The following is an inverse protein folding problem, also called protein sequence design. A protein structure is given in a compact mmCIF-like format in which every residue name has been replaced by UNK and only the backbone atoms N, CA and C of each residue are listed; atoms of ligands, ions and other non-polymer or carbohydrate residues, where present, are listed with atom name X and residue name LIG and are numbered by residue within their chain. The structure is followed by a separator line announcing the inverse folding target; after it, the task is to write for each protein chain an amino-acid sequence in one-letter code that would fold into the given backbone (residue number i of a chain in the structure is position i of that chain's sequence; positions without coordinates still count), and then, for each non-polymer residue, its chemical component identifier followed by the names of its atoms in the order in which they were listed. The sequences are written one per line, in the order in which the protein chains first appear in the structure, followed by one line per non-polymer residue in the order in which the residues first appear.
data_IF_630810851114
#
_entry.id   IF_630810851114
#
_cell.length_a   1.000
_cell.length_b   1.000
_cell.length_c   1.000
_cell.angle_alpha   90.00
_cell.angle_beta   90.00
_cell.angle_gamma   90.00
#
_symmetry.space_group_name_H-M   'P 1'
#
loop_
_entity.id
_entity.type
_entity.pdbx_description
1 polymer ?
#
# COMPACT_ATOMS: atom_id res chain seq x y z
N UNK A 1 -5.08 -16.14 2.38
CA UNK A 1 -4.58 -16.78 3.61
C UNK A 1 -2.91 -15.60 3.35
N UNK A 2 -2.24 -15.28 4.51
CA UNK A 2 -0.89 -14.29 4.56
C UNK A 2 -0.66 -13.59 5.55
N UNK A 3 0.42 -13.14 5.65
CA UNK A 3 0.89 -12.39 6.78
C UNK A 3 0.08 -11.76 8.32
N UNK A 4 -0.95 -11.64 7.51
CA UNK A 4 -2.38 -10.84 8.45
C UNK A 4 -2.34 -11.18 9.94
N UNK A 5 -1.87 -9.58 10.59
CA UNK A 5 -1.64 -9.75 12.22
C UNK A 5 -0.50 -9.95 12.30
N UNK A 6 0.88 -10.07 11.15
CA UNK A 6 2.22 -9.87 11.36
C UNK A 6 2.97 -8.44 11.20
N UNK A 7 2.24 -7.52 11.11
CA UNK A 7 2.58 -5.93 11.11
C UNK A 7 3.11 -5.80 12.39
N UNK A 8 1.86 -5.62 13.38
CA UNK A 8 1.73 -4.62 13.88
C UNK A 8 3.28 -4.96 15.20
N UNK A 9 4.11 -6.32 15.42
CA UNK A 9 5.15 -6.35 16.18
C UNK A 9 6.25 -5.59 15.22
N UNK A 10 6.21 -5.23 13.97
CA UNK A 10 7.35 -4.97 13.13
C UNK A 10 7.21 -3.11 13.65
N UNK A 11 6.04 -2.45 13.80
CA UNK A 11 6.22 -1.33 13.39
C UNK A 11 6.81 -0.56 14.47
N UNK A 12 7.55 -1.14 15.52
CA UNK A 12 8.35 -0.52 16.37
C UNK A 12 9.75 -0.56 16.47
N UNK A 13 10.14 -1.82 15.35
CA UNK A 13 11.23 -2.03 14.71
C UNK A 13 11.73 -1.12 13.79
N UNK A 14 13.09 -1.05 13.91
CA UNK A 14 13.74 0.52 12.70
C UNK A 14 14.09 -0.57 11.88
N UNK A 15 14.06 -2.01 11.68
CA UNK A 15 14.42 -2.80 10.89
C UNK A 15 13.68 -2.51 9.77
N UNK A 16 13.78 -2.97 7.93
CA UNK A 16 13.12 -2.61 6.93
C UNK A 16 12.58 -4.45 6.74
N UNK A 17 10.98 -4.11 6.72
CA UNK A 17 10.19 -5.71 6.43
C UNK A 17 9.96 -6.08 5.31
N UNK A 18 9.42 -6.79 4.73
CA UNK A 18 9.05 -7.43 3.63
C UNK A 18 7.83 -8.57 4.15
N UNK A 19 6.75 -8.27 3.99
CA UNK A 19 5.22 -9.23 4.00
C UNK A 19 4.81 -9.39 2.70
N UNK A 20 3.92 -10.90 2.53
CA UNK A 20 3.37 -11.33 1.51
C UNK A 20 1.90 -11.61 2.08
N UNK A 21 0.88 -11.76 1.19
CA UNK A 21 -0.59 -11.48 1.44
C UNK A 21 -0.83 -11.93 0.20
N UNK A 22 -2.28 -12.68 0.89
CA UNK A 22 -3.15 -12.56 -0.52
C UNK A 22 -4.82 -12.44 -0.33
N UNK A 23 -5.28 -11.76 -0.79
CA UNK A 23 -6.83 -10.79 -0.74
C UNK A 23 -7.64 -11.52 -1.60
N UNK A 24 -8.05 -12.33 -1.11
CA UNK A 24 -9.50 -13.84 -1.87
C UNK A 24 -10.55 -12.74 -1.91
N UNK A 25 -11.17 -12.49 -3.50
CA UNK A 25 -12.44 -12.21 -3.28
C UNK A 25 -13.16 -13.63 -3.55
N UNK A 26 -14.61 -13.72 -3.18
CA UNK A 26 -15.51 -14.53 -3.38
C UNK A 26 -15.51 -14.78 -5.04
N UNK A 27 -16.00 -16.02 -5.69
CA UNK A 27 -15.89 -16.51 -6.91
C UNK A 27 -16.86 -15.34 -7.90
N UNK A 28 -16.53 -14.75 -8.38
CA UNK A 28 -17.51 -13.62 -9.31
C UNK A 28 -17.85 -12.73 -8.55
N UNK A 29 -17.49 -12.35 -7.54
CA UNK A 29 -18.09 -10.90 -6.46
C UNK A 29 -17.27 -9.75 -7.51
N UNK A 30 -18.93 -8.64 -7.02
CA UNK A 30 -18.76 -7.92 -7.60
C UNK A 30 -18.41 -7.00 -6.16
N UNK A 31 -17.75 -6.12 -6.20
CA UNK A 31 -17.38 -5.08 -5.18
C UNK A 31 -18.40 -4.60 -4.98
N UNK A 32 -18.56 -4.59 -3.84
CA UNK A 32 -19.74 -4.16 -3.11
C UNK A 32 -19.20 -2.92 -1.73
N UNK A 33 -19.34 -1.83 -2.09
CA UNK A 33 -18.74 -0.63 -1.47
C UNK A 33 -19.33 -0.72 0.57
N UNK A 34 -21.00 -1.41 0.80
CA UNK A 34 -21.61 -1.08 2.18
C UNK A 34 -21.09 -2.68 2.85
N UNK A 35 -20.16 -3.39 2.22
CA UNK A 35 -19.35 -3.99 3.26
C UNK A 35 -17.86 -3.60 3.57
N UNK A 36 -17.40 -2.20 3.13
CA UNK A 36 -16.23 -1.76 3.70
C UNK A 36 -16.49 -1.14 5.37
N UNK A 37 -15.49 -0.58 5.72
CA UNK A 37 -15.63 -0.16 6.93
C UNK A 37 -15.75 1.41 6.56
N UNK A 38 -16.29 1.95 7.36
CA UNK A 38 -16.15 3.58 7.82
C UNK A 38 -15.53 4.52 6.89
N UNK A 39 -13.81 4.29 7.26
CA UNK A 39 -13.10 5.25 6.63
C UNK A 39 -13.00 4.79 5.19
N UNK A 40 -12.62 3.57 4.75
CA UNK A 40 -12.51 2.83 3.41
C UNK A 40 -13.71 3.71 2.76
N UNK A 41 -14.79 3.29 3.06
CA UNK A 41 -15.94 4.08 2.71
C UNK A 41 -16.54 5.43 2.78
N UNK A 42 -15.71 6.57 3.61
CA UNK A 42 -15.53 7.55 3.38
C UNK A 42 -14.84 8.11 2.05
N UNK A 43 -13.58 7.06 1.94
CA UNK A 43 -12.76 7.53 1.02
C UNK A 43 -13.17 7.05 -0.29
N UNK A 44 -13.74 5.78 -0.45
CA UNK A 44 -14.52 5.77 -1.70
C UNK A 44 -15.52 6.78 -2.17
N UNK A 45 -16.58 7.25 -1.75
CA UNK A 45 -17.58 8.42 -1.57
C UNK A 45 -17.18 9.75 -1.60
N UNK A 46 -15.99 9.96 -1.14
CA UNK A 46 -15.39 11.22 -1.20
C UNK A 46 -14.62 11.78 -2.37
N UNK A 47 -14.42 13.06 -2.46
CA UNK A 47 -13.91 13.66 -3.96
C UNK A 47 -12.48 12.95 -3.57
N UNK A 48 -12.09 12.23 -5.02
CA UNK A 48 -10.91 11.90 -5.08
C UNK A 48 -9.82 12.85 -5.31
N UNK A 49 -8.96 13.18 -4.75
CA UNK A 49 -7.93 14.12 -5.02
C UNK A 49 -7.55 14.10 -6.27
N UNK A 50 -7.62 13.61 -7.20
CA UNK A 50 -7.30 13.13 -8.45
C UNK A 50 -6.41 11.62 -8.57
N UNK A 51 -6.88 11.28 -9.72
CA UNK A 51 -5.87 9.84 -9.23
C UNK A 51 -6.44 9.09 -10.21
N UNK A 52 -6.35 7.95 -10.84
CA UNK A 52 -6.52 6.31 -10.70
C UNK A 52 -6.57 5.55 -10.16
N UNK A 53 -6.15 5.09 -8.73
CA UNK A 53 -6.07 4.16 -7.52
C UNK A 53 -6.62 4.58 -6.29
N UNK A 54 -7.98 5.11 -6.74
CA UNK A 54 -8.51 4.76 -5.24
C UNK A 54 -9.23 3.64 -4.88
N UNK A 55 -9.52 2.32 -6.16
CA UNK A 55 -9.73 1.38 -5.53
C UNK A 55 -9.01 0.75 -4.64
N UNK A 56 -7.19 0.53 -5.35
CA UNK A 56 -6.54 0.10 -4.67
C UNK A 56 -5.92 0.78 -3.46
N UNK A 57 -6.09 2.46 -3.48
CA UNK A 57 -5.93 3.01 -1.72
C UNK A 57 -7.21 2.40 -0.89
N UNK A 58 -8.33 2.52 -1.31
CA UNK A 58 -9.45 2.10 -0.50
C UNK A 58 -9.48 0.47 -0.09
N UNK A 59 -8.95 -0.70 -0.71
CA UNK A 59 -8.51 -1.85 -0.71
C UNK A 59 -7.50 -2.14 0.54
N UNK A 60 -6.37 -1.16 0.38
CA UNK A 60 -5.35 -0.85 1.10
C UNK A 60 -5.62 -0.73 2.67
N UNK A 61 -6.72 0.18 2.91
CA UNK A 61 -6.97 0.39 4.14
C UNK A 61 -7.92 -0.27 4.72
N UNK A 62 -8.80 -1.28 3.93
CA UNK A 62 -9.62 -2.68 4.10
C UNK A 62 -9.04 -3.49 4.61
N UNK A 63 -7.36 -3.82 3.74
CA UNK A 63 -7.14 -4.58 4.44
C UNK A 63 -6.14 -4.78 5.38
N UNK A 64 -5.73 -3.51 6.03
CA UNK A 64 -4.57 -3.37 6.89
C UNK A 64 -5.84 -3.30 8.35
N UNK A 65 -6.96 -2.76 8.15
CA UNK A 65 -8.29 -3.15 9.02
C UNK A 65 -8.74 -3.89 9.30
N UNK A 66 -8.76 -5.49 8.67
CA UNK A 66 -8.93 -6.56 9.09
C UNK A 66 -8.49 -7.25 9.13
N UNK A 67 -6.99 -7.14 8.61
CA UNK A 67 -5.64 -8.14 8.82
C UNK A 67 -5.25 -6.93 10.21
N UNK A 68 -4.72 -5.84 10.45
CA UNK A 68 -3.74 -5.44 11.79
C UNK A 68 -4.68 -4.68 12.99
N UNK A 69 -5.75 -4.44 12.60
CA UNK A 69 -7.15 -4.09 13.63
C UNK A 69 -6.51 -2.55 13.36
N UNK A 70 -6.37 -2.09 12.12
CA UNK A 70 -5.76 -0.39 11.71
C UNK A 70 -7.17 0.06 11.67
N UNK A 71 -6.83 1.71 12.43
CA UNK A 71 -7.32 2.43 12.33
C UNK A 71 -7.27 4.29 11.15
N UNK A 72 -7.76 4.10 10.37
CA UNK A 72 -7.43 5.42 9.21
C UNK A 72 -7.25 6.90 10.35
N UNK A 73 -6.39 7.57 10.23
CA UNK A 73 -6.18 8.77 10.90
C UNK A 73 -6.24 10.00 9.94
N UNK A 74 -5.85 9.80 8.98
CA UNK A 74 -5.46 11.08 7.67
C UNK A 74 -5.57 10.34 6.42
N UNK A 75 -6.14 10.56 5.32
CA UNK A 75 -6.22 11.21 3.85
C UNK A 75 -5.05 11.32 3.54
N UNK A 76 -4.40 11.13 2.44
CA UNK A 76 -3.38 12.03 1.37
C UNK A 76 -3.94 13.86 1.64
N UNK A 77 -5.11 14.32 1.13
CA UNK A 77 -5.40 15.40 1.52
C UNK A 77 -5.28 16.29 2.90
N UNK A 78 -5.43 15.50 4.18
CA UNK A 78 -5.44 15.88 5.33
C UNK A 78 -4.34 15.70 6.02
N UNK A 79 -3.23 15.01 5.03
CA UNK A 79 -1.44 14.88 6.03
C UNK A 79 -1.21 16.83 5.34
N UNK A 80 -0.40 17.01 6.30
CA UNK A 80 0.16 18.25 6.06
C UNK A 80 1.95 18.14 5.69
N UNK A 81 2.09 18.99 5.57
CA UNK A 81 3.60 18.83 5.02
C UNK A 81 4.55 19.89 5.12
N UNK A 82 5.61 19.96 5.64
CA UNK A 82 5.74 21.38 5.74
C UNK A 82 6.76 21.99 4.34
N UNK A 83 6.78 20.86 3.45
CA UNK A 83 7.77 21.35 2.08
C UNK A 83 7.22 20.02 1.25
N UNK A 84 6.60 20.83 0.11
CA UNK A 84 6.19 20.22 -0.80
C UNK A 84 6.92 19.41 -1.48
N UNK A 85 6.22 18.28 -2.08
CA UNK A 85 6.72 17.01 -3.07
C UNK A 85 6.85 16.06 -2.86
N UNK A 86 6.57 14.76 -3.07
CA UNK A 86 5.69 13.46 -2.74
C UNK A 86 5.22 13.00 -1.40
N UNK A 87 3.93 13.14 -1.40
CA UNK A 87 2.72 12.53 -0.42
C UNK A 87 2.73 11.36 -0.41
N UNK A 88 2.36 10.68 0.99
CA UNK A 88 1.64 9.79 1.56
C UNK A 88 0.24 9.45 1.55
N UNK A 89 -0.24 8.50 0.75
CA UNK A 89 -1.82 8.10 0.38
C UNK A 89 -2.77 8.24 1.98
N UNK A 90 -2.16 7.76 3.09
CA UNK A 90 -2.73 7.85 4.37
C UNK A 90 -1.83 7.47 5.63
N UNK A 91 -2.50 8.12 6.66
CA UNK A 91 -1.64 7.73 8.02
C UNK A 91 -2.75 7.22 8.41
N UNK A 92 -2.23 5.69 8.64
CA UNK A 92 -3.38 4.63 9.81
C UNK A 92 -2.53 4.94 11.02
N UNK A 93 -3.61 4.19 11.95
CA UNK A 93 -3.10 4.04 13.19
C UNK A 93 -2.60 2.41 13.34
N UNK A 94 -1.70 1.78 14.06
CA UNK A 94 -1.47 0.20 13.62
C UNK A 94 -0.96 -0.17 15.47
N UNK A 95 -1.68 -0.63 16.27
CA UNK A 95 -1.06 -1.09 17.52
C UNK A 95 -1.01 0.63 18.54
N UNK A 96 -1.75 1.65 18.23
CA UNK A 96 -1.66 2.95 18.32
C UNK A 96 -0.74 4.00 18.01
N UNK A 97 0.00 3.18 17.47
CA UNK A 97 1.19 4.40 16.66
C UNK A 97 0.63 4.62 15.50
N UNK A 98 1.52 6.59 14.30
CA UNK A 98 0.87 6.33 13.10
C UNK A 98 2.42 5.76 12.26
N UNK A 99 1.42 5.07 11.30
CA UNK A 99 2.09 4.53 10.00
C UNK A 99 1.64 5.02 9.32
N UNK A 100 2.64 5.88 8.29
CA UNK A 100 2.58 6.64 7.04
C UNK A 100 2.65 5.04 5.94
N UNK A 101 0.99 5.39 5.01
CA UNK A 101 1.23 3.59 3.87
C UNK A 101 0.97 4.68 2.50
N UNK A 102 1.95 3.99 1.70
CA UNK A 102 2.08 4.53 0.09
C UNK A 102 1.31 3.21 -0.38
N UNK A 103 0.50 3.23 -1.61
CA UNK A 103 -0.12 2.32 -2.14
C UNK A 103 0.48 2.25 -3.82
N UNK A 104 0.82 1.56 -4.24
CA UNK A 104 0.88 0.85 -5.85
C UNK A 104 0.41 -0.22 -6.07
N UNK A 105 0.71 -0.51 -7.75
CA UNK A 105 0.93 -1.78 -8.74
C UNK A 105 2.07 -2.31 -8.50
N UNK A 106 2.03 -3.79 -8.73
CA UNK A 106 2.99 -4.22 -9.62
C UNK A 106 1.81 -4.76 -10.59
N UNK A 107 2.10 -4.06 -11.53
CA UNK A 107 0.56 -4.47 -12.65
C UNK A 107 1.39 -4.06 -14.09
N UNK A 108 1.25 -4.40 -15.31
CA UNK A 108 2.13 -3.86 -16.83
C UNK A 108 0.67 -3.73 -17.17
N UNK A 109 -0.60 -3.86 -17.25
CA UNK A 109 -2.19 -4.27 -17.95
C UNK A 109 -1.76 -5.73 -18.76
N UNK A 110 -3.48 -6.12 -19.16
CA UNK A 110 -3.62 -7.30 -19.34
C UNK A 110 -3.30 -7.88 -21.10
N UNK A 111 -2.43 -7.56 -21.44
CA UNK A 111 -1.70 -7.73 -22.52
C UNK A 111 -0.08 -8.01 -22.61
N UNK A 112 0.50 -7.50 -21.50
CA UNK A 112 1.96 -7.64 -20.97
C UNK A 112 2.28 -9.26 -20.15
N UNK A 113 2.50 -10.12 -20.63
CA UNK A 113 2.91 -11.51 -19.96
C UNK A 113 4.34 -11.64 -18.99
N UNK A 114 4.82 -10.44 -19.17
CA UNK A 114 6.38 -10.62 -18.82
C UNK A 114 6.07 -9.04 -17.91
N UNK A 115 6.55 -9.61 -16.85
CA UNK A 115 7.29 -8.26 -15.70
C UNK A 115 8.78 -8.84 -15.41
N UNK A 116 9.67 -8.11 -15.22
CA UNK A 116 10.98 -7.76 -15.07
C UNK A 116 11.20 -7.92 -13.83
N UNK A 117 12.79 -8.56 -13.45
CA UNK A 117 13.41 -7.79 -12.03
C UNK A 117 13.62 -5.95 -12.46
N UNK A 118 14.10 -5.52 -13.43
CA UNK A 118 14.10 -4.18 -13.75
C UNK A 118 12.99 -3.68 -13.48
N UNK A 119 12.10 -3.95 -14.18
CA UNK A 119 10.77 -3.26 -13.88
C UNK A 119 9.93 -3.08 -12.25
N UNK A 120 10.47 -4.64 -11.54
CA UNK A 120 10.86 -4.15 -10.40
C UNK A 120 11.16 -3.21 -9.42
N UNK A 121 12.74 -3.50 -10.02
CA UNK A 121 13.60 -2.59 -9.48
C UNK A 121 13.06 -0.99 -9.48
N UNK A 122 12.84 -0.63 -10.65
CA UNK A 122 12.18 0.58 -10.94
C UNK A 122 11.19 1.43 -10.35
N UNK A 123 10.00 0.17 -9.72
CA UNK A 123 8.58 0.35 -9.32
C UNK A 123 9.04 0.77 -7.71
N UNK A 124 10.29 -0.27 -7.69
CA UNK A 124 10.55 0.00 -5.95
C UNK A 124 11.49 1.56 -5.64
N UNK A 125 12.34 1.93 -6.39
CA UNK A 125 13.17 2.66 -6.38
C UNK A 125 12.29 4.24 -6.09
N UNK A 126 11.65 3.82 -7.17
CA UNK A 126 10.62 5.93 -7.20
C UNK A 126 10.28 5.90 -6.35
N UNK A 127 9.30 4.93 -5.57
CA UNK A 127 8.49 4.66 -4.55
C UNK A 127 9.11 5.13 -3.14
N UNK A 128 10.17 3.81 -2.85
CA UNK A 128 11.13 4.34 -2.00
C UNK A 128 11.88 5.50 -1.81
N UNK A 129 12.32 6.12 -2.85
CA UNK A 129 12.69 7.65 -2.72
C UNK A 129 11.77 8.39 -2.34
N UNK A 130 10.27 8.19 -2.91
CA UNK A 130 9.11 9.53 -2.35
C UNK A 130 8.42 9.17 -1.34
N UNK A 131 8.70 7.88 -0.41
CA UNK A 131 8.42 7.43 0.55
C UNK A 131 9.46 8.19 1.76
N UNK A 132 10.69 8.72 1.38
CA UNK A 132 11.97 8.80 2.40
C UNK A 132 11.85 10.40 2.09
N UNK A 133 11.18 10.61 0.86
CA UNK A 133 11.18 12.63 0.99
C UNK A 133 9.72 13.27 1.74
N UNK A 134 8.87 12.39 1.51
CA UNK A 134 7.47 12.87 2.13
C UNK A 134 7.69 12.18 3.61
N UNK A 135 8.62 11.20 4.35
CA UNK A 135 9.13 11.35 5.59
C UNK A 135 9.86 12.28 6.50
N UNK A 136 10.87 13.21 5.09
CA UNK A 136 11.64 14.01 5.43
C UNK A 136 10.38 15.76 5.14
N UNK A 137 9.47 15.28 4.87
CA UNK A 137 8.75 16.44 4.60
C UNK A 137 7.73 17.04 5.40
N UNK A 138 6.81 15.87 6.20
CA UNK A 138 6.00 16.09 6.61
C UNK A 138 5.79 16.64 8.21
N UNK A 139 5.09 16.87 8.36
CA UNK A 139 4.65 18.21 9.38
C UNK A 139 4.87 17.42 11.02
N UNK A 140 5.59 18.13 11.75
CA UNK A 140 5.82 17.45 13.27
C UNK A 140 4.78 16.90 13.99
N UNK A 141 3.24 17.29 13.70
CA UNK A 141 1.82 16.53 13.81
C UNK A 141 1.76 15.40 13.48
N UNK A 142 1.93 15.35 12.20
CA UNK A 142 1.45 14.30 11.49
C UNK A 142 2.76 13.29 11.01
N UNK A 143 4.11 13.59 11.59
CA UNK A 143 5.00 12.55 11.68
C UNK A 143 4.30 10.88 11.69
N UNK A 144 5.05 9.86 10.97
CA UNK A 144 4.59 8.54 11.47
C UNK A 144 5.88 8.32 11.81
N UNK A 145 5.85 6.99 12.59
CA UNK A 145 6.91 5.93 13.01
C UNK A 145 7.07 5.21 12.24
N UNK A 146 6.47 4.58 11.12
CA UNK A 146 7.01 3.74 9.94
C UNK A 146 6.15 3.98 8.94
N UNK A 147 7.17 3.44 7.81
CA UNK A 147 6.26 3.34 6.67
C UNK A 147 5.73 2.13 5.77
N UNK A 148 4.61 2.46 5.18
CA UNK A 148 4.06 0.96 4.91
C UNK A 148 4.31 1.14 3.27
N UNK A 149 5.10 0.88 2.30
CA UNK A 149 4.78 0.60 0.93
C UNK A 149 3.65 -0.66 0.54
N UNK A 150 2.54 -0.31 -0.08
CA UNK A 150 1.49 -1.68 -0.49
C UNK A 150 1.41 -1.33 -1.52
N UNK A 151 2.10 -2.82 -2.11
CA UNK A 151 1.94 -3.00 -3.37
C UNK A 151 0.90 -4.42 -3.66
N UNK A 152 0.02 -3.89 -5.18
CA UNK A 152 -0.89 -4.71 -5.09
C UNK A 152 -0.36 -5.82 -6.23
N UNK A 153 -0.61 -7.07 -7.00
CA UNK A 153 -0.53 -7.51 -7.74
C UNK A 153 -1.65 -8.41 -7.87
N UNK A 154 -2.00 -9.29 -9.58
CA UNK A 154 -2.72 -10.04 -9.96
C UNK A 154 -1.98 -11.50 -9.87
N UNK A 155 -0.60 -11.42 -10.35
CA UNK A 155 0.54 -12.42 -10.54
C UNK A 155 1.08 -13.03 -9.05
N UNK A 156 1.22 -13.97 -8.47
CA UNK A 156 1.85 -14.53 -7.36
C UNK A 156 3.48 -15.01 -7.81
N UNK A 157 3.52 -15.24 -9.68
CA UNK A 157 4.98 -14.59 -9.85
C UNK A 157 6.12 -13.58 -10.04
N UNK A 158 4.70 -12.29 -10.37
CA UNK A 158 5.21 -11.34 -10.21
C UNK A 158 5.65 -10.37 -8.39
N UNK A 159 4.54 -11.19 -7.47
CA UNK A 159 5.03 -10.99 -6.07
C UNK A 159 6.30 -11.91 -5.81
N UNK A 160 6.45 -12.38 -6.62
CA UNK A 160 8.15 -13.32 -6.02
C UNK A 160 9.25 -12.37 -6.90
N UNK A 161 9.20 -11.86 -7.97
CA UNK A 161 9.46 -11.01 -8.64
C UNK A 161 9.92 -9.55 -8.19
N UNK A 162 9.01 -9.13 -7.10
CA UNK A 162 9.16 -7.72 -6.16
C UNK A 162 9.75 -8.17 -4.99
N UNK A 163 9.81 -9.58 -4.61
CA UNK A 163 10.27 -9.82 -3.52
C UNK A 163 11.74 -10.12 -3.70
N UNK A 164 12.17 -10.49 -5.07
CA UNK A 164 13.40 -10.82 -5.26
C UNK A 164 14.47 -9.53 -5.64
N UNK A 165 13.57 -8.35 -5.92
CA UNK A 165 13.80 -7.45 -6.12
C UNK A 165 14.41 -6.40 -4.80
N UNK A 166 13.11 -6.64 -4.30
CA UNK A 166 13.38 -6.15 -2.75
C UNK A 166 14.75 -6.37 -1.82
N UNK A 167 14.69 -8.03 -1.88
CA UNK A 167 15.78 -8.39 -1.36
C UNK A 167 17.07 -8.38 -1.47
N UNK A 168 17.43 -7.81 -2.42
CA UNK A 168 18.98 -6.97 -3.67
C UNK A 168 19.03 -5.49 -3.33
N UNK A 169 17.85 -5.23 -3.52
CA UNK A 169 17.61 -3.14 -3.11
C UNK A 169 18.69 -3.02 -2.49
N UNK A 170 19.16 -1.54 -2.36
CA UNK A 170 20.11 -1.15 -2.09
C UNK A 170 20.00 -0.82 -0.30
N UNK A 171 20.02 -1.31 0.93
CA UNK A 171 19.97 -0.78 2.02
C UNK A 171 19.56 0.29 2.90
N UNK A 172 19.89 1.14 2.05
CA UNK A 172 20.24 2.90 1.84
C UNK A 172 18.55 3.09 1.59
N UNK A 173 17.96 2.62 0.36
CA UNK A 173 16.40 2.77 -0.10
C UNK A 173 15.99 1.75 0.58
N UNK A 174 16.01 1.02 1.21
CA UNK A 174 15.06 0.50 2.60
C UNK A 174 14.37 1.20 3.69
N UNK A 175 15.47 1.80 3.77
CA UNK A 175 15.23 3.12 4.87
C UNK A 175 14.08 2.09 6.20
N UNK A 176 13.23 2.66 7.01
CA UNK A 176 12.35 2.61 7.83
C UNK A 176 11.03 1.84 7.29
N UNK A 177 11.44 0.91 5.52
CA UNK A 177 9.87 0.84 5.87
C UNK A 177 9.72 -0.49 5.55
N UNK A 178 8.38 -1.04 5.36
CA UNK A 178 8.01 -2.14 5.26
C UNK A 178 7.46 -2.41 3.97
N UNK A 179 7.65 -3.26 2.83
CA UNK A 179 7.14 -3.74 1.70
C UNK A 179 5.84 -4.49 2.06
N UNK A 180 4.95 -4.50 2.01
CA UNK A 180 3.60 -5.05 1.89
C UNK A 180 3.44 -5.71 0.38
N UNK A 181 3.29 -6.50 -0.01
CA UNK A 181 2.76 -7.34 -1.08
C UNK A 181 1.86 -8.58 -0.81
N UNK A 182 0.23 -7.50 -1.84
CA UNK A 182 -0.54 -7.90 -1.41
C UNK A 182 -1.22 -8.87 -2.84
N UNK A 183 -1.06 -10.06 -3.10
CA UNK A 183 -1.96 -10.79 -4.45
C UNK A 183 -3.79 -10.77 -4.28
N UNK A 184 -4.21 -10.05 -5.56
CA UNK A 184 -5.57 -10.18 -5.31
C UNK A 184 -5.58 -11.15 -5.99
N UNK A 185 -6.58 -12.07 -5.19
CA UNK A 185 -7.14 -13.65 -6.22
C UNK A 185 -8.35 -13.46 -6.17
N UNK A 186 -8.85 -14.30 -7.53
CA UNK A 186 -10.34 -14.31 -8.11
C UNK A 186 -11.35 -13.26 -8.60
N UNK A 187 -10.70 -11.96 -8.61
CA UNK A 187 -10.90 -10.99 -8.97
C UNK A 187 -9.71 -10.22 -9.59
N UNK A 188 -9.59 -9.19 -10.76
CA UNK A 188 -8.62 -7.77 -11.02
C UNK A 188 -9.09 -6.48 -10.86
N UNK A 189 -10.20 -6.24 -9.86
CA UNK A 189 -11.10 -4.85 -9.27
C UNK A 189 -9.42 -4.17 -9.18
N UNK A 190 -8.71 -4.91 -7.81
CA UNK A 190 -8.00 -3.53 -7.37
C UNK A 190 -7.01 -3.12 -7.86
N UNK A 191 -6.23 -3.81 -8.77
CA UNK A 191 -5.35 -3.74 -9.91
C UNK A 191 -5.86 -3.03 -10.68
N UNK A 192 -6.95 -3.19 -11.14
CA UNK A 192 -7.00 -2.41 -12.65
C UNK A 192 -8.15 -1.08 -11.77
N UNK A 193 -7.86 -1.02 -11.15
CA UNK A 193 -8.74 0.35 -10.25
C UNK A 193 -9.91 0.16 -10.66
N UNK A 194 -10.82 -0.54 -10.71
CA UNK A 194 -12.42 -1.00 -11.22
C UNK A 194 -13.15 -1.03 -10.62
N UNK A 195 -13.15 -0.76 -9.02
CA UNK A 195 -13.89 -0.19 -8.22
C UNK A 195 -15.70 0.31 -8.66
N UNK A 196 -14.91 1.27 -9.51
CA UNK A 196 -16.62 2.39 -9.73
C UNK A 196 -17.50 2.03 -10.59
N UNK A 197 -17.08 1.16 -11.13
CA UNK A 197 -17.93 0.45 -12.89
C UNK A 197 -18.92 -0.85 -12.75
#
# INVERSE_FOLDING_TARGET
EGSCGELQEQITDPTPGLFLNTYLFDDGAVFDPTLLAPAPLSRFEGENAGGSSLCSEVMSMQTLIDCEGASIYKTETEVVYDTPGPMTDYIALIGGEKVGVSVTRAYMGPFVQTYTHDDANQLLSDKLEGIQESTANVSADDLWLKQILHIWTLNPDWATIVADAWANLDPTLKGDTIVLITVESNSDLIVTDSCDN
#
